data_IF_579061102778
#
_entry.id   IF_579061102778
#
_cell.length_a   1.000
_cell.length_b   1.000
_cell.length_c   1.000
_cell.angle_alpha   90.00
_cell.angle_beta   90.00
_cell.angle_gamma   90.00
#
_symmetry.space_group_name_H-M   'P 1'
#
loop_
_entity.id
_entity.type
_entity.pdbx_description
1 polymer ?
#
# COMPACT_ATOMS: atom_id res chain seq x y z
N UNK A 1 22.68 -4.14 18.72
CA UNK A 1 21.33 -5.40 18.43
C UNK A 1 21.11 -5.27 16.85
N UNK A 2 20.60 -6.27 16.25
CA UNK A 2 20.73 -7.03 15.12
C UNK A 2 19.61 -7.57 14.87
N UNK A 3 18.67 -7.63 13.75
CA UNK A 3 17.21 -8.36 13.47
C UNK A 3 16.30 -8.29 13.14
N UNK A 4 15.13 -8.61 13.23
CA UNK A 4 13.66 -8.53 12.72
C UNK A 4 12.90 -8.11 13.75
N UNK A 5 11.85 -7.20 13.43
CA UNK A 5 10.75 -7.39 13.91
C UNK A 5 9.56 -7.24 13.37
N UNK A 6 8.72 -8.18 13.81
CA UNK A 6 7.33 -8.47 12.66
C UNK A 6 6.54 -7.61 13.55
N UNK A 7 5.77 -6.80 12.95
CA UNK A 7 5.35 -5.68 13.30
C UNK A 7 3.22 -5.91 13.01
N UNK A 8 2.86 -6.56 13.80
CA UNK A 8 0.81 -6.24 13.32
C UNK A 8 0.56 -4.72 13.52
N UNK A 9 0.61 -4.18 12.24
CA UNK A 9 0.90 -2.46 12.21
C UNK A 9 -1.04 -2.41 12.19
N UNK A 10 -1.18 -1.50 13.42
CA UNK A 10 -2.50 -1.15 13.54
C UNK A 10 -2.84 -0.19 12.55
N UNK A 11 -4.32 0.18 12.37
CA UNK A 11 -4.82 0.61 11.89
C UNK A 11 -4.73 2.60 12.36
N UNK A 12 -4.38 2.99 11.51
CA UNK A 12 -4.30 4.73 11.71
C UNK A 12 -2.77 5.19 12.27
N UNK A 13 -1.68 4.07 12.09
CA UNK A 13 -0.62 4.10 12.59
C UNK A 13 0.72 4.12 10.94
N UNK A 14 0.89 5.44 10.61
CA UNK A 14 2.10 5.30 9.70
C UNK A 14 3.35 4.55 9.99
N UNK A 15 4.02 3.92 8.47
CA UNK A 15 5.40 2.86 9.08
C UNK A 15 6.50 3.36 9.47
N UNK A 16 6.73 5.13 9.13
CA UNK A 16 7.47 5.57 9.46
C UNK A 16 7.40 6.12 11.21
N UNK A 17 5.86 6.44 11.84
CA UNK A 17 5.58 6.34 12.94
C UNK A 17 5.93 5.65 13.81
N UNK A 18 6.00 4.08 13.08
CA UNK A 18 6.13 3.18 13.70
C UNK A 18 7.28 2.54 14.19
N UNK A 19 8.72 2.70 12.79
CA UNK A 19 10.28 2.78 12.85
C UNK A 19 10.45 4.03 14.46
N UNK A 20 10.00 5.35 14.34
CA UNK A 20 10.09 6.26 15.02
C UNK A 20 9.69 5.14 16.71
N UNK A 21 8.56 4.60 16.92
CA UNK A 21 8.12 4.27 18.15
C UNK A 21 9.31 3.15 18.52
N UNK A 22 9.55 2.31 17.36
CA UNK A 22 10.54 1.09 18.35
C UNK A 22 12.09 1.63 18.23
N UNK A 23 12.20 3.23 17.58
CA UNK A 23 13.66 3.48 17.93
C UNK A 23 13.26 4.61 19.11
N UNK A 24 12.79 4.77 19.95
CA UNK A 24 12.19 5.16 21.28
C UNK A 24 12.41 4.28 22.20
N UNK A 25 11.82 3.53 21.94
CA UNK A 25 11.81 2.15 23.14
C UNK A 25 12.64 1.21 23.41
N UNK A 26 14.20 1.54 21.93
CA UNK A 26 15.06 1.10 22.26
C UNK A 26 15.86 1.81 22.72
N UNK A 27 15.69 3.31 22.82
CA UNK A 27 16.65 3.88 23.82
C UNK A 27 16.98 3.89 25.09
N UNK A 28 15.21 4.23 25.63
CA UNK A 28 14.48 3.81 26.75
C UNK A 28 14.95 2.56 27.53
N UNK A 29 15.05 1.87 26.60
CA UNK A 29 15.56 -0.22 27.45
C UNK A 29 17.42 0.52 27.01
N UNK A 30 17.98 1.40 27.08
CA UNK A 30 19.50 1.07 27.31
C UNK A 30 20.21 0.78 26.09
N UNK A 31 19.45 -0.11 24.87
CA UNK A 31 20.76 0.37 23.82
C UNK A 31 21.12 1.00 22.73
N UNK A 32 21.15 1.93 23.65
CA UNK A 32 21.66 3.11 22.74
C UNK A 32 20.87 3.92 21.33
N UNK A 33 21.96 4.21 20.41
CA UNK A 33 21.91 4.00 18.65
C UNK A 33 21.42 3.05 17.95
N UNK A 34 20.51 2.83 18.05
CA UNK A 34 20.09 1.47 16.93
C UNK A 34 19.64 1.91 15.83
N UNK A 35 20.47 1.46 14.35
CA UNK A 35 20.02 1.83 13.04
C UNK A 35 18.36 0.80 13.11
N UNK A 36 17.75 1.70 12.76
CA UNK A 36 16.31 1.22 12.36
C UNK A 36 15.66 1.68 10.98
N UNK A 37 15.47 0.50 10.92
CA UNK A 37 14.65 0.98 8.80
C UNK A 37 12.98 -0.70 8.95
N UNK A 38 12.11 0.23 7.51
CA UNK A 38 10.97 -0.79 7.41
C UNK A 38 11.56 -1.86 6.02
N UNK A 39 11.19 -2.96 6.02
CA UNK A 39 11.37 -3.38 4.56
C UNK A 39 10.13 -2.97 4.00
N UNK A 40 9.08 -2.39 3.87
CA UNK A 40 7.93 -2.09 3.15
C UNK A 40 7.77 -1.06 3.76
N UNK A 41 6.03 -0.45 3.00
CA UNK A 41 5.11 0.79 3.32
C UNK A 41 3.84 0.35 3.54
N UNK A 42 3.44 0.14 4.82
CA UNK A 42 1.84 -0.01 4.63
C UNK A 42 1.21 1.90 4.85
N UNK A 43 0.06 1.83 4.62
CA UNK A 43 -0.19 3.58 4.08
C UNK A 43 -0.91 3.82 6.20
N UNK A 44 -1.62 4.84 6.44
CA UNK A 44 -2.46 4.63 7.60
C UNK A 44 -3.21 3.86 8.08
N UNK A 45 -4.34 4.03 6.77
CA UNK A 45 -5.52 3.12 7.20
C UNK A 45 -5.21 1.65 6.30
N UNK A 46 -3.95 1.37 5.84
CA UNK A 46 -3.66 -0.13 6.16
C UNK A 46 -3.16 -0.62 6.87
N UNK A 47 -4.00 -1.70 7.73
CA UNK A 47 -3.57 -3.00 8.51
C UNK A 47 -2.16 -4.05 8.10
N UNK A 48 -1.55 -4.53 8.37
CA UNK A 48 -0.82 -5.81 8.78
C UNK A 48 0.24 -5.89 8.47
N UNK A 49 1.36 -6.84 8.15
CA UNK A 49 2.64 -7.42 8.30
C UNK A 49 3.13 -5.81 8.10
N UNK A 50 4.46 -5.55 8.71
CA UNK A 50 5.45 -4.12 8.71
C UNK A 50 6.56 -4.95 8.67
N UNK A 51 7.57 -5.17 8.33
CA UNK A 51 8.95 -6.07 8.92
C UNK A 51 9.51 -4.87 9.25
N UNK A 52 10.29 -4.34 10.43
CA UNK A 52 11.15 -3.71 11.09
C UNK A 52 12.59 -3.98 10.82
N UNK A 53 13.51 -3.68 10.47
CA UNK A 53 14.89 -3.89 10.75
C UNK A 53 15.97 -3.24 11.93
N UNK A 54 16.52 -3.84 12.37
CA UNK A 54 17.25 -3.22 13.64
C UNK A 54 18.80 -3.71 13.31
N UNK A 55 19.53 -2.47 13.07
CA UNK A 55 21.10 -2.56 12.61
C UNK A 55 21.75 -3.48 11.87
N UNK A 56 22.37 -4.38 11.28
CA UNK A 56 22.88 -4.85 10.06
C UNK A 56 21.80 -4.99 9.22
N UNK A 57 20.41 -6.03 9.74
CA UNK A 57 19.79 -6.03 9.05
C UNK A 57 18.53 -4.99 8.01
N UNK A 58 18.69 -3.81 8.94
CA UNK A 58 18.41 -2.54 7.80
C UNK A 58 19.09 -2.94 5.94
N UNK A 59 20.19 -3.67 5.95
CA UNK A 59 20.61 -3.84 4.39
C UNK A 59 20.01 -4.54 3.68
N UNK A 60 18.80 -5.02 4.57
CA UNK A 60 18.29 -6.87 4.10
C UNK A 60 16.86 -5.77 3.73
N UNK A 61 16.66 -4.60 3.70
CA UNK A 61 15.37 -4.36 3.58
C UNK A 61 14.77 -4.15 2.21
N UNK A 62 15.73 -3.80 1.40
CA UNK A 62 15.64 -4.12 0.27
C UNK A 62 15.09 -5.47 -0.61
N UNK A 63 15.62 -6.61 0.26
CA UNK A 63 14.90 -8.46 -0.17
C UNK A 63 13.68 -7.93 0.41
N UNK A 64 12.87 -7.53 0.88
CA UNK A 64 11.27 -7.57 1.69
C UNK A 64 10.91 -6.87 0.70
N UNK A 65 11.08 -5.40 0.63
CA UNK A 65 10.35 -4.53 -0.79
C UNK A 65 10.15 -5.23 -2.07
N UNK A 66 11.15 -6.13 -2.44
CA UNK A 66 11.30 -6.97 -3.94
C UNK A 66 10.09 -8.44 -3.44
N UNK A 67 10.19 -8.69 -2.36
CA UNK A 67 9.52 -9.96 -2.21
C UNK A 67 8.08 -9.88 -2.60
N UNK A 68 7.37 -10.77 -2.90
CA UNK A 68 6.29 -11.28 -2.80
C UNK A 68 4.92 -10.96 -1.91
N UNK A 69 4.41 -10.30 -1.61
CA UNK A 69 3.21 -9.68 -0.77
C UNK A 69 1.65 -10.17 -1.16
N UNK A 70 0.86 -10.64 -0.53
CA UNK A 70 -0.63 -10.62 -0.51
C UNK A 70 -1.72 -9.58 0.30
N UNK A 71 -2.23 -8.70 -0.75
CA UNK A 71 -3.38 -7.79 -0.34
C UNK A 71 -4.62 -8.33 0.09
N UNK A 72 -5.69 -8.17 0.83
CA UNK A 72 -6.68 -7.65 0.91
C UNK A 72 -7.00 -6.71 0.75
N UNK A 73 -7.83 -5.86 -0.58
CA UNK A 73 -8.82 -4.85 -0.21
C UNK A 73 -9.93 -4.59 -0.66
N UNK A 74 -10.90 -3.55 -0.22
CA UNK A 74 -11.95 -3.44 -0.70
C UNK A 74 -12.12 -2.74 -2.14
N UNK A 75 -12.79 -2.93 -2.82
CA UNK A 75 -13.18 -1.63 -4.15
C UNK A 75 -14.07 -1.25 -3.83
N UNK A 76 -14.95 -0.12 -3.33
CA UNK A 76 -16.20 0.74 -3.20
C UNK A 76 -16.64 1.47 -4.55
N UNK A 77 -17.62 0.73 -5.43
CA UNK A 77 -18.27 1.13 -6.61
C UNK A 77 -19.06 2.59 -5.95
N UNK A 78 -19.01 3.30 -7.55
CA UNK A 78 -19.55 4.56 -7.44
C UNK A 78 -18.61 5.97 -7.33
N UNK A 79 -17.73 5.69 -6.69
CA UNK A 79 -16.92 6.98 -6.29
C UNK A 79 -15.61 6.95 -6.62
N UNK A 80 -14.87 7.85 -7.47
CA UNK A 80 -13.33 7.85 -7.82
C UNK A 80 -12.72 8.76 -6.67
N UNK A 81 -11.70 8.31 -6.37
CA UNK A 81 -11.05 9.71 -5.16
C UNK A 81 -9.27 9.62 -6.08
N UNK A 82 -9.00 10.92 -5.51
CA UNK A 82 -8.04 11.13 -6.00
C UNK A 82 -6.60 10.78 -5.92
N UNK A 83 -6.41 9.70 -5.16
CA UNK A 83 -5.50 8.99 -4.33
C UNK A 83 -5.58 7.31 -4.76
N UNK A 84 -7.50 7.20 -5.41
CA UNK A 84 -7.69 5.56 -5.26
C UNK A 84 -7.60 4.80 -3.78
N UNK A 85 -7.52 5.87 -3.24
CA UNK A 85 -7.80 4.89 -1.49
C UNK A 85 -8.82 5.92 -1.05
N UNK A 86 -8.96 5.77 0.41
CA UNK A 86 -10.11 6.20 0.86
C UNK A 86 -9.57 7.69 1.83
N UNK A 87 -8.28 7.84 1.86
CA UNK A 87 -7.78 8.93 2.31
C UNK A 87 -7.91 10.27 1.11
N UNK A 88 -8.31 10.07 -0.23
CA UNK A 88 -8.19 10.99 -1.06
C UNK A 88 -9.85 11.13 -0.93
N UNK A 89 -9.83 12.86 -2.06
CA UNK A 89 -10.82 13.24 -2.51
C UNK A 89 -11.83 13.01 -3.43
N UNK A 90 -13.30 12.92 -3.41
CA UNK A 90 -13.92 11.92 -4.54
C UNK A 90 -13.83 13.45 -5.83
N UNK A 91 -13.47 12.74 -6.75
CA UNK A 91 -13.20 13.46 -8.10
C UNK A 91 -14.08 13.33 -8.99
N UNK A 92 -14.43 11.72 -9.05
CA UNK A 92 -15.43 11.20 -9.92
C UNK A 92 -16.89 10.50 -9.57
N UNK A 93 -18.27 10.57 -9.75
CA UNK A 93 -19.07 9.93 -9.23
C UNK A 93 -19.37 8.96 -10.31
N UNK A 94 -20.03 7.91 -9.95
CA UNK A 94 -21.03 7.34 -11.25
C UNK A 94 -22.32 6.37 -10.39
N UNK A 95 -23.28 6.09 -11.01
CA UNK A 95 -24.34 5.28 -10.83
C UNK A 95 -24.55 3.77 -11.06
N UNK A 96 -23.36 3.70 -11.96
CA UNK A 96 -23.25 2.11 -12.33
C UNK A 96 -22.30 1.58 -11.11
N UNK A 97 -23.52 0.28 -11.15
CA UNK A 97 -23.29 -1.00 -10.42
C UNK A 97 -22.73 -2.20 -11.12
N UNK A 98 -21.68 -2.58 -11.28
CA UNK A 98 -21.56 -4.13 -11.70
C UNK A 98 -21.97 -5.00 -10.85
N UNK A 99 -22.18 -5.94 -11.83
CA UNK A 99 -22.93 -7.39 -11.50
C UNK A 99 -21.67 -8.01 -10.91
N UNK A 100 -21.64 -9.26 -10.29
CA UNK A 100 -20.35 -10.26 -9.34
C UNK A 100 -19.72 -10.63 -11.01
N UNK A 101 -20.65 -11.50 -12.21
CA UNK A 101 -19.96 -11.90 -13.15
C UNK A 101 -19.27 -11.00 -13.92
N UNK A 102 -19.38 -9.74 -13.85
CA UNK A 102 -19.07 -8.73 -14.50
C UNK A 102 -17.68 -8.67 -13.70
N UNK A 103 -17.42 -8.19 -12.71
CA UNK A 103 -16.08 -8.00 -12.11
C UNK A 103 -15.58 -9.68 -11.58
N UNK A 104 -15.80 -10.28 -11.88
CA UNK A 104 -15.02 -11.85 -12.27
C UNK A 104 -14.31 -12.02 -13.80
N UNK A 105 -15.55 -11.63 -14.78
CA UNK A 105 -14.52 -11.15 -15.54
C UNK A 105 -13.66 -9.99 -16.17
N UNK A 106 -13.61 -9.26 -15.27
CA UNK A 106 -12.73 -8.16 -15.41
C UNK A 106 -11.35 -8.56 -14.87
N UNK A 107 -10.94 -9.36 -13.60
CA UNK A 107 -9.95 -9.99 -13.09
C UNK A 107 -9.03 -10.25 -13.87
N UNK A 108 -9.31 -11.05 -15.07
CA UNK A 108 -8.40 -11.68 -15.94
C UNK A 108 -7.65 -10.61 -16.09
N UNK A 109 -7.79 -9.33 -16.72
CA UNK A 109 -7.35 -8.44 -17.34
C UNK A 109 -5.85 -8.16 -16.23
N UNK A 110 -5.77 -7.76 -15.13
CA UNK A 110 -5.67 -7.36 -14.00
C UNK A 110 -4.64 -8.81 -13.22
N UNK A 111 -4.56 -10.19 -14.16
CA UNK A 111 -4.03 -11.12 -13.59
C UNK A 111 -2.57 -11.55 -14.65
N UNK A 112 -1.39 -11.97 -13.96
CA UNK A 112 -0.24 -11.92 -14.63
C UNK A 112 0.60 -10.96 -14.87
N UNK A 113 1.62 -10.80 -16.09
CA UNK A 113 2.49 -8.99 -16.40
C UNK A 113 1.58 -8.28 -17.09
N UNK A 114 1.49 -7.47 -16.01
CA UNK A 114 0.82 -6.05 -16.53
C UNK A 114 1.41 -5.08 -16.23
N UNK A 115 1.11 -4.15 -17.27
CA UNK A 115 1.69 -2.55 -17.04
C UNK A 115 0.74 -1.69 -16.21
N UNK A 116 1.38 -1.31 -14.99
CA UNK A 116 0.39 -0.35 -14.23
C UNK A 116 0.87 1.05 -14.20
N UNK A 117 0.44 1.64 -14.31
CA UNK A 117 0.54 3.57 -14.19
C UNK A 117 0.49 3.98 -12.76
N UNK A 118 0.92 3.43 -12.34
CA UNK A 118 1.11 4.06 -10.63
C UNK A 118 -0.07 5.45 -10.32
N UNK A 119 -0.64 5.61 -9.61
CA UNK A 119 -1.50 7.16 -8.68
C UNK A 119 -0.20 8.05 -8.59
N UNK A 120 -0.45 9.41 -9.49
CA UNK A 120 0.52 10.32 -8.75
C UNK A 120 0.41 10.61 -7.32
N UNK A 121 -0.89 10.38 -6.53
CA UNK A 121 -0.58 10.00 -5.08
C UNK A 121 -0.02 8.99 -3.85
N UNK A 122 1.60 8.82 -4.93
CA UNK A 122 2.03 7.71 -4.39
C UNK A 122 3.10 8.06 -4.01
N UNK A 123 3.52 7.07 -3.20
CA UNK A 123 5.27 7.38 -2.14
C UNK A 123 6.33 7.24 -3.19
N UNK A 124 6.12 6.98 -4.58
CA UNK A 124 7.03 6.62 -5.62
C UNK A 124 7.96 8.13 -5.81
N UNK A 125 9.23 7.49 -5.74
CA UNK A 125 10.09 9.45 -5.97
C UNK A 125 10.49 9.61 -7.49
N UNK A 126 10.13 11.24 -7.60
CA UNK A 126 10.55 11.46 -9.03
C UNK A 126 11.80 13.02 -8.47
N UNK A 127 12.52 12.24 -9.34
CA UNK A 127 13.51 13.27 -9.19
C UNK A 127 14.35 13.50 -7.83
N UNK A 128 14.15 12.33 -7.33
CA UNK A 128 14.49 12.67 -5.44
C UNK A 128 13.34 13.29 -4.52
N UNK A 129 11.83 13.66 -4.96
CA UNK A 129 10.45 13.97 -4.31
C UNK A 129 9.45 13.06 -4.36
N UNK A 130 9.14 13.00 -3.45
CA UNK A 130 7.59 11.65 -3.65
C UNK A 130 6.68 12.54 -4.19
N UNK A 131 5.90 11.73 -5.28
CA UNK A 131 4.85 11.82 -6.16
C UNK A 131 4.10 12.67 -5.21
N UNK A 132 3.24 12.02 -4.20
CA UNK A 132 2.54 12.74 -3.42
C UNK A 132 2.50 14.27 -2.90
N UNK A 133 3.79 14.52 -2.61
CA UNK A 133 4.46 15.68 -2.45
C UNK A 133 4.55 16.97 -3.39
N UNK A 134 4.63 16.65 -4.86
CA UNK A 134 5.09 17.22 -6.25
C UNK A 134 3.23 17.30 -6.51
N UNK A 135 2.37 16.49 -6.39
CA UNK A 135 0.84 16.60 -6.46
C UNK A 135 -0.08 17.28 -5.69
N UNK A 136 0.60 17.13 -4.42
CA UNK A 136 -0.13 18.30 -3.25
C UNK A 136 0.58 19.73 -3.49
N UNK A 137 1.37 20.15 -4.19
CA UNK A 137 2.05 20.98 -4.29
C UNK A 137 1.49 21.99 -5.51
N UNK A 138 0.51 21.08 -6.38
CA UNK A 138 -0.32 21.28 -7.70
C UNK A 138 0.43 20.82 -8.48
N UNK A 139 1.30 20.21 -8.89
CA UNK A 139 2.14 20.22 -10.03
C UNK A 139 1.93 19.21 -10.57
N UNK A 140 1.90 18.82 -12.13
CA UNK A 140 1.29 17.63 -13.31
C UNK A 140 2.46 16.87 -12.77
N UNK A 141 1.73 15.71 -12.34
CA UNK A 141 3.00 14.52 -12.14
C UNK A 141 2.56 14.04 -13.12
N UNK A 142 3.81 13.19 -14.12
CA UNK A 142 3.57 12.29 -15.11
C UNK A 142 4.56 11.26 -14.87
N UNK A 143 3.41 9.95 -14.18
CA UNK A 143 3.49 8.81 -13.99
C UNK A 143 4.19 7.55 -14.97
N UNK A 144 5.45 7.71 -14.78
CA UNK A 144 5.73 6.48 -15.85
C UNK A 144 5.03 5.30 -15.72
N UNK A 145 4.78 4.16 -16.51
CA UNK A 145 4.19 2.69 -16.74
C UNK A 145 5.79 2.02 -15.80
N UNK A 146 5.08 0.88 -15.04
CA UNK A 146 5.87 0.07 -15.08
C UNK A 146 5.27 -1.55 -14.85
N UNK A 147 6.42 -2.23 -15.35
CA UNK A 147 5.98 -3.84 -15.04
C UNK A 147 5.92 -4.32 -13.58
N UNK A 148 4.04 -4.86 -13.44
CA UNK A 148 4.24 -5.87 -12.38
C UNK A 148 3.63 -7.08 -12.98
N UNK A 149 3.73 -7.95 -11.68
CA UNK A 149 3.24 -9.23 -11.72
C UNK A 149 2.15 -9.63 -10.73
N UNK A 150 0.99 -10.16 -10.97
CA UNK A 150 -0.02 -10.67 -10.13
C UNK A 150 0.12 -11.53 -10.10
N UNK A 151 0.29 -12.30 -9.31
CA UNK A 151 0.27 -13.72 -9.43
C UNK A 151 -1.08 -14.59 -8.95
N UNK A 152 -1.94 -13.69 -8.36
CA UNK A 152 -3.21 -14.34 -7.88
C UNK A 152 -4.19 -13.16 -7.72
N UNK A 153 -5.39 -13.06 -8.00
CA UNK A 153 -6.08 -12.51 -7.69
C UNK A 153 -7.76 -12.42 -7.95
N UNK A 154 -8.73 -12.77 -6.39
CA UNK A 154 -10.00 -13.46 -6.68
C UNK A 154 -10.52 -12.77 -5.64
N UNK A 155 -11.99 -13.20 -5.51
CA UNK A 155 -12.63 -11.96 -4.83
C UNK A 155 -12.95 -13.40 -3.53
N UNK A 156 -13.26 -12.21 -2.66
CA UNK A 156 -12.98 -12.90 -0.65
C UNK A 156 -14.38 -13.32 -0.58
N UNK A 157 -14.87 -14.75 -0.59
CA UNK A 157 -15.80 -15.69 -0.38
C UNK A 157 -17.26 -14.87 0.68
N UNK A 158 -16.55 -13.78 1.30
CA UNK A 158 -17.29 -12.98 2.54
C UNK A 158 -18.15 -11.95 1.48
N UNK A 159 -17.81 -11.83 0.48
CA UNK A 159 -18.64 -10.69 0.00
C UNK A 159 -19.81 -10.58 -0.16
N UNK A 160 -20.26 -9.62 0.03
CA UNK A 160 -21.97 -9.55 0.05
C UNK A 160 -22.44 -9.34 -1.50
N UNK A 161 -23.45 -10.11 -1.96
CA UNK A 161 -23.81 -9.94 -3.19
C UNK A 161 -25.28 -9.23 -3.82
N UNK A 162 -26.01 -8.84 -3.09
CA UNK A 162 -26.83 -8.05 -3.34
C UNK A 162 -26.81 -6.32 -3.69
N UNK A 163 -26.92 -6.31 -4.63
CA UNK A 163 -26.51 -4.80 -5.10
C UNK A 163 -25.04 -4.43 -4.87
N UNK A 164 -24.24 -4.43 -5.36
CA UNK A 164 -23.03 -4.66 -5.24
C UNK A 164 -22.26 -3.10 -5.04
N UNK A 165 -22.43 -2.54 -3.72
CA UNK A 165 -21.75 -1.07 -3.43
C UNK A 165 -20.25 -1.23 -3.25
N UNK A 166 -19.91 -2.55 -2.92
CA UNK A 166 -18.24 -3.10 -2.56
C UNK A 166 -18.06 -4.59 -2.79
N UNK A 167 -16.75 -4.77 -3.28
CA UNK A 167 -15.98 -5.97 -3.11
C UNK A 167 -14.43 -6.17 -2.80
N UNK A 168 -14.24 -7.52 -2.19
CA UNK A 168 -13.72 -7.63 -1.46
C UNK A 168 -12.45 -8.56 -1.98
N UNK A 169 -11.34 -8.43 -2.88
CA UNK A 169 -10.43 -9.10 -3.38
C UNK A 169 -9.19 -9.18 -2.41
#
# INVERSE_FOLDING_TARGET
MHGWIILDKPLGLGSTQAVAAVKRNLRSAGFGKVKVGHGGTLDPLATGVLTIALGEATKLCGRMLDASKTYDFTICFGAETSGLDAEGEVVATSEYRPSLAQVEAALAQFTGPIEQIPPAYSAIKIDGQRAYDLARAGAVVAMQSRAVTVHELYIHKDTAIEGLNSITL
#
